data_IF_119631471951
#
_entry.id   IF_119631471951
#
_cell.length_a   1.000
_cell.length_b   1.000
_cell.length_c   1.000
_cell.angle_alpha   90.00
_cell.angle_beta   90.00
_cell.angle_gamma   90.00
#
_symmetry.space_group_name_H-M   'P 1'
#
loop_
_entity.id
_entity.type
_entity.pdbx_description
1 polymer ?
#
# COMPACT_ATOMS: atom_id res chain seq x y z
N UNK A 1 -41.03 -49.34 -2.08
CA UNK A 1 -40.96 -48.57 -1.04
C UNK A 1 -39.47 -49.12 -0.39
N UNK A 2 -38.50 -47.51 -0.87
CA UNK A 2 -37.56 -47.67 0.42
C UNK A 2 -37.34 -45.83 -0.49
N UNK A 3 -37.70 -45.39 0.63
CA UNK A 3 -36.69 -43.73 0.75
C UNK A 3 -35.71 -43.78 1.38
N UNK A 4 -34.69 -43.06 1.01
CA UNK A 4 -33.75 -42.22 1.74
C UNK A 4 -33.19 -41.07 0.97
N UNK A 5 -33.86 -40.37 1.80
CA UNK A 5 -33.21 -38.86 2.07
C UNK A 5 -31.98 -38.85 2.46
N UNK A 6 -30.97 -38.39 1.57
CA UNK A 6 -29.47 -38.16 2.70
C UNK A 6 -29.18 -36.12 2.28
N UNK A 7 -28.40 -35.58 2.70
CA UNK A 7 -28.65 -33.91 3.31
C UNK A 7 -28.39 -33.35 2.33
N UNK A 8 -29.13 -31.53 1.61
CA UNK A 8 -28.22 -30.66 0.92
C UNK A 8 -27.38 -29.86 1.72
N UNK A 9 -26.32 -30.67 2.14
CA UNK A 9 -25.27 -29.63 2.70
C UNK A 9 -24.32 -28.79 1.18
N UNK A 10 -25.10 -27.77 0.75
CA UNK A 10 -24.48 -27.52 -0.13
C UNK A 10 -22.82 -26.23 0.23
N UNK A 11 -21.96 -27.17 0.13
CA UNK A 11 -20.67 -26.16 0.46
C UNK A 11 -20.70 -25.11 -0.07
N UNK A 12 -20.54 -23.76 0.23
CA UNK A 12 -20.39 -22.45 -0.24
C UNK A 12 -19.00 -22.42 -0.68
N UNK A 13 -18.12 -23.22 -1.14
CA UNK A 13 -16.61 -23.13 -1.56
C UNK A 13 -17.26 -21.35 -1.96
N UNK A 14 -16.38 -20.55 -1.34
CA UNK A 14 -16.25 -19.29 -1.79
C UNK A 14 -14.48 -19.42 -2.20
N UNK A 15 -14.49 -19.98 -3.40
CA UNK A 15 -13.13 -19.74 -4.10
C UNK A 15 -13.11 -18.11 -4.67
N UNK A 16 -12.21 -18.03 -3.18
CA UNK A 16 -11.13 -16.80 -3.98
C UNK A 16 -10.54 -16.93 -5.33
N UNK A 17 -10.17 -16.94 -5.79
CA UNK A 17 -9.69 -16.84 -7.49
C UNK A 17 -8.54 -16.48 -7.01
N UNK A 18 -7.37 -16.30 -6.27
CA UNK A 18 -6.34 -15.98 -6.56
C UNK A 18 -5.20 -16.88 -7.54
N UNK A 19 -6.00 -16.21 -8.71
CA UNK A 19 -5.06 -16.73 -10.24
C UNK A 19 -3.54 -16.09 -9.87
N UNK A 20 -2.80 -17.20 -9.74
CA UNK A 20 -0.97 -17.00 -9.21
C UNK A 20 -0.75 -17.11 -10.43
N UNK A 21 -0.32 -16.37 -11.65
CA UNK A 21 0.51 -16.22 -12.09
C UNK A 21 1.40 -16.18 -12.22
N UNK A 22 2.49 -17.74 -12.19
CA UNK A 22 4.00 -17.25 -11.89
C UNK A 22 4.43 -16.81 -12.67
N UNK A 23 5.65 -15.55 -12.53
CA UNK A 23 6.09 -15.17 -12.84
C UNK A 23 7.13 -14.10 -12.49
N UNK A 24 8.32 -14.40 -11.30
CA UNK A 24 9.32 -13.48 -11.38
C UNK A 24 9.22 -13.08 -9.93
N UNK A 25 9.98 -13.30 -8.89
CA UNK A 25 9.90 -12.21 -7.74
C UNK A 25 10.37 -10.70 -8.11
N UNK A 26 9.35 -10.12 -8.60
CA UNK A 26 9.73 -8.91 -9.08
C UNK A 26 9.14 -8.45 -7.41
N UNK A 27 9.45 -7.14 -6.93
CA UNK A 27 8.67 -6.95 -5.74
C UNK A 27 7.68 -5.50 -6.55
N UNK A 28 6.73 -5.71 -5.09
CA UNK A 28 5.58 -5.10 -5.64
C UNK A 28 5.10 -3.76 -6.20
N UNK A 29 4.55 -3.97 -6.85
CA UNK A 29 4.23 -2.25 -7.45
C UNK A 29 3.48 -1.65 -6.68
N UNK A 30 3.73 0.23 -7.02
CA UNK A 30 3.61 1.35 -6.47
C UNK A 30 1.95 1.20 -5.74
N UNK A 31 0.87 0.65 -6.71
CA UNK A 31 -0.71 0.39 -6.49
C UNK A 31 -0.81 -0.71 -5.70
N UNK A 32 0.09 -1.73 -6.06
CA UNK A 32 0.14 -3.25 -5.00
C UNK A 32 -0.02 -2.81 -3.36
N UNK A 33 1.48 -1.78 -3.45
CA UNK A 33 1.69 -1.32 -2.21
C UNK A 33 0.74 -0.37 -1.52
N UNK A 34 0.13 0.96 -2.11
CA UNK A 34 -0.89 1.27 -1.92
C UNK A 34 -2.59 0.26 -1.15
N UNK A 35 -2.50 -0.46 -2.47
CA UNK A 35 -4.13 -1.40 -2.34
C UNK A 35 -3.38 -2.69 -0.76
N UNK A 36 -2.27 -2.88 -0.40
CA UNK A 36 -1.95 -3.43 1.31
C UNK A 36 -2.20 -2.61 2.32
N UNK A 37 -1.89 -1.42 1.81
CA UNK A 37 -2.07 -0.30 2.89
C UNK A 37 -3.11 -0.16 3.23
N UNK A 38 -4.47 0.20 2.01
CA UNK A 38 -6.02 0.57 2.41
C UNK A 38 -6.59 -1.20 2.54
N UNK A 39 -6.06 -2.19 2.43
CA UNK A 39 -6.53 -3.72 3.13
C UNK A 39 -6.06 -3.84 4.62
N UNK A 40 -4.81 -3.06 4.97
CA UNK A 40 -4.47 -3.32 6.06
C UNK A 40 -5.09 -2.82 6.94
N UNK A 41 -4.80 -1.23 7.12
CA UNK A 41 -6.10 -0.04 7.16
C UNK A 41 -7.91 -0.41 7.89
N UNK A 42 -8.14 -1.36 6.85
CA UNK A 42 -9.30 -2.02 6.88
C UNK A 42 -9.67 -2.91 8.65
N UNK A 43 -8.80 -3.99 8.08
CA UNK A 43 -8.76 -4.91 8.85
C UNK A 43 -8.40 -4.45 10.95
N UNK A 44 -7.07 -3.52 10.80
CA UNK A 44 -6.94 -3.04 11.58
C UNK A 44 -8.34 -2.46 12.78
N UNK A 45 -9.03 -1.64 11.79
CA UNK A 45 -10.49 -0.76 11.96
C UNK A 45 -11.24 -1.98 12.26
N UNK A 46 -11.40 -3.10 11.72
CA UNK A 46 -12.45 -3.96 11.68
C UNK A 46 -11.89 -4.67 13.67
N UNK A 47 -10.50 -5.12 13.30
CA UNK A 47 -10.40 -5.86 15.23
C UNK A 47 -10.84 -4.29 15.76
N UNK A 48 -10.37 -3.33 16.17
CA UNK A 48 -11.16 -2.31 17.15
C UNK A 48 -12.39 -2.47 16.83
N UNK A 49 -13.07 -2.79 15.95
CA UNK A 49 -14.47 -2.68 16.19
C UNK A 49 -14.82 -4.09 17.06
N UNK A 50 -14.57 -4.61 16.17
CA UNK A 50 -14.80 -6.41 16.92
C UNK A 50 -14.74 -6.00 18.54
N UNK A 51 -13.18 -5.61 19.05
CA UNK A 51 -13.04 -5.61 20.41
C UNK A 51 -13.93 -4.83 21.47
N UNK A 52 -14.19 -3.53 20.32
CA UNK A 52 -15.00 -2.69 20.94
C UNK A 52 -16.81 -3.22 21.37
N UNK A 53 -16.69 -4.37 20.20
CA UNK A 53 -18.56 -4.95 20.51
C UNK A 53 -18.59 -6.37 21.26
N UNK A 54 -17.31 -6.87 21.21
CA UNK A 54 -17.55 -8.35 22.20
C UNK A 54 -16.74 -8.41 23.06
N UNK A 55 -15.78 -7.27 24.00
CA UNK A 55 -15.17 -7.40 25.16
C UNK A 55 -16.31 -6.46 26.20
N UNK A 56 -16.91 -7.07 27.11
CA UNK A 56 -17.64 -6.53 27.78
C UNK A 56 -17.13 -6.53 28.96
N UNK A 57 -17.68 -5.96 30.53
CA UNK A 57 -17.43 -6.07 31.49
C UNK A 57 -17.30 -7.35 32.44
N UNK A 58 -18.11 -8.78 31.49
CA UNK A 58 -18.43 -10.07 31.56
C UNK A 58 -17.15 -10.99 31.25
N UNK A 59 -16.34 -9.98 30.43
CA UNK A 59 -14.93 -10.70 29.59
C UNK A 59 -13.86 -11.23 30.46
N UNK A 60 -13.19 -12.15 30.15
CA UNK A 60 -12.16 -12.57 31.07
C UNK A 60 -10.78 -11.90 30.68
N UNK A 61 -9.39 -11.78 31.09
CA UNK A 61 -8.78 -11.16 31.21
C UNK A 61 -7.68 -11.98 29.93
N UNK A 62 -8.41 -12.85 29.60
CA UNK A 62 -7.74 -13.99 28.16
C UNK A 62 -8.32 -13.59 27.47
N UNK A 63 -9.46 -12.97 26.79
CA UNK A 63 -9.79 -12.54 25.93
C UNK A 63 -9.80 -10.68 25.76
N UNK A 64 -9.47 -10.02 26.65
CA UNK A 64 -8.88 -9.11 26.69
C UNK A 64 -7.17 -9.02 25.77
N UNK A 65 -6.55 -10.11 26.13
CA UNK A 65 -5.24 -10.29 25.69
C UNK A 65 -5.27 -10.70 24.38
N UNK A 66 -6.19 -11.81 23.93
CA UNK A 66 -6.27 -12.23 22.75
C UNK A 66 -7.18 -10.90 21.78
N UNK A 67 -7.55 -10.03 22.22
CA UNK A 67 -8.09 -9.04 21.20
C UNK A 67 -7.00 -7.68 20.79
N UNK A 68 -6.19 -7.45 22.22
CA UNK A 68 -4.66 -7.09 22.33
C UNK A 68 -3.97 -7.11 21.22
N UNK A 69 -3.72 -8.71 21.47
CA UNK A 69 -2.64 -9.37 20.26
C UNK A 69 -3.38 -9.37 19.07
N UNK A 70 -4.38 -9.50 18.56
CA UNK A 70 -4.99 -9.37 17.38
C UNK A 70 -5.24 -7.88 16.54
N UNK A 71 -5.35 -7.10 17.85
CA UNK A 71 -4.83 -5.40 17.13
C UNK A 71 -3.97 -5.23 17.11
N UNK A 72 -2.58 -5.63 17.74
CA UNK A 72 -1.18 -5.39 17.94
C UNK A 72 -0.68 -6.16 16.31
N UNK A 73 -1.24 -6.94 15.81
CA UNK A 73 -0.67 -7.71 14.57
C UNK A 73 -1.30 -6.80 13.22
N UNK A 74 -2.38 -6.34 13.73
CA UNK A 74 -3.26 -5.76 12.24
C UNK A 74 -2.69 -4.51 12.52
N UNK A 75 -2.07 -3.75 13.65
CA UNK A 75 -0.91 -2.44 13.11
C UNK A 75 0.36 -2.79 13.11
N UNK A 76 0.75 -3.89 13.39
CA UNK A 76 1.75 -4.05 12.41
C UNK A 76 2.38 -4.35 10.74
N UNK A 77 0.78 -4.81 10.76
CA UNK A 77 0.44 -4.98 9.55
C UNK A 77 0.28 -3.82 8.58
N UNK A 78 -0.44 -2.98 9.13
CA UNK A 78 -0.69 -1.53 8.63
C UNK A 78 0.52 -0.66 8.76
N UNK A 79 1.23 -1.11 9.68
CA UNK A 79 3.07 0.05 9.74
C UNK A 79 3.96 -0.42 8.30
N UNK A 80 3.82 -1.93 8.24
CA UNK A 80 4.76 -2.40 6.90
C UNK A 80 3.72 -1.90 5.83
N UNK A 81 2.85 -1.77 5.68
CA UNK A 81 2.53 -1.29 4.27
C UNK A 81 2.46 -0.26 4.22
N UNK A 82 2.69 0.98 5.30
CA UNK A 82 2.50 2.41 5.29
C UNK A 82 4.24 2.64 5.06
N UNK A 83 5.00 1.95 5.44
CA UNK A 83 6.32 2.05 5.26
C UNK A 83 6.94 1.26 3.67
N UNK A 84 5.76 0.34 2.77
CA UNK A 84 5.81 0.23 1.76
C UNK A 84 5.66 1.57 0.52
N UNK A 85 4.80 1.95 0.82
CA UNK A 85 3.97 3.24 -0.19
C UNK A 85 5.11 4.15 0.38
N UNK A 86 5.54 4.64 1.77
CA UNK A 86 6.42 5.55 1.69
C UNK A 86 7.99 5.63 0.92
N UNK A 87 8.29 4.16 0.85
CA UNK A 87 9.67 3.76 0.12
C UNK A 87 8.93 4.14 -1.16
N UNK A 88 8.22 3.93 -1.71
CA UNK A 88 7.82 3.47 -3.43
C UNK A 88 8.14 5.53 -3.85
N UNK A 89 7.46 6.27 -2.60
CA UNK A 89 6.98 7.75 -3.02
C UNK A 89 8.63 8.05 -2.68
N UNK A 90 9.63 7.78 -1.81
CA UNK A 90 11.22 7.85 -1.86
C UNK A 90 11.88 7.94 -2.96
N UNK A 91 11.43 6.17 -3.76
CA UNK A 91 12.20 6.06 -4.93
C UNK A 91 11.72 6.71 -6.11
N UNK A 92 10.52 7.26 -6.40
CA UNK A 92 10.06 8.12 -7.36
C UNK A 92 10.56 9.51 -7.33
N UNK A 93 10.68 9.84 -6.37
CA UNK A 93 11.02 11.34 -5.42
C UNK A 93 12.89 11.24 -6.19
N UNK A 94 13.80 10.26 -5.83
CA UNK A 94 14.89 9.88 -6.16
C UNK A 94 14.89 9.71 -8.06
N UNK A 95 14.06 9.29 -8.97
CA UNK A 95 13.98 8.47 -10.56
C UNK A 95 13.79 9.85 -10.64
N UNK A 96 12.64 10.56 -10.50
CA UNK A 96 12.57 12.75 -10.84
C UNK A 96 13.88 12.92 -10.52
N UNK A 97 14.37 12.85 -9.54
CA UNK A 97 15.57 13.64 -9.34
C UNK A 97 17.05 13.52 -10.81
N UNK A 98 17.17 11.86 -10.76
CA UNK A 98 18.32 11.49 -11.65
C UNK A 98 17.41 11.53 -12.97
N UNK A 99 16.38 11.81 -13.78
CA UNK A 99 15.88 12.33 -14.83
C UNK A 99 15.95 13.45 -15.21
N UNK A 100 16.15 14.28 -13.81
CA UNK A 100 16.55 15.84 -13.98
C UNK A 100 17.57 16.02 -14.22
N UNK A 101 18.17 15.59 -13.35
CA UNK A 101 19.55 15.74 -13.32
C UNK A 101 20.68 15.48 -14.46
N UNK A 102 20.31 14.04 -15.44
CA UNK A 102 20.46 13.03 -16.40
C UNK A 102 20.13 14.23 -17.74
N UNK A 103 19.08 14.82 -17.35
CA UNK A 103 18.63 15.67 -18.92
C UNK A 103 19.46 17.15 -18.86
N UNK A 104 19.75 17.19 -17.44
CA UNK A 104 20.78 18.81 -17.40
C UNK A 104 22.09 18.12 -18.00
N UNK A 105 22.66 17.27 -17.61
CA UNK A 105 24.10 17.23 -17.89
C UNK A 105 24.14 16.57 -19.27
N UNK A 106 23.17 16.20 -19.77
CA UNK A 106 23.17 15.93 -21.41
C UNK A 106 22.85 17.25 -22.16
N UNK A 107 22.48 18.42 -21.78
CA UNK A 107 22.48 19.17 -22.70
C UNK A 107 24.32 19.75 -23.21
N UNK A 108 23.98 19.70 -24.45
CA UNK A 108 25.06 19.95 -25.05
C UNK A 108 24.99 21.33 -25.42
N UNK A 109 26.27 22.62 -25.96
CA UNK A 109 26.42 23.67 -25.97
C UNK A 109 25.61 23.81 -27.44
N UNK A 110 25.53 23.16 -28.05
CA UNK A 110 24.83 23.43 -29.47
C UNK A 110 23.09 23.52 -29.27
N UNK A 111 22.56 23.38 -27.91
CA UNK A 111 20.96 23.31 -27.51
C UNK A 111 20.96 24.45 -27.50
N UNK A 112 19.73 24.64 -28.40
CA UNK A 112 19.45 26.03 -27.98
C UNK A 112 18.69 26.38 -26.66
N UNK A 113 18.70 27.98 -26.17
CA UNK A 113 18.23 28.04 -24.57
C UNK A 113 16.34 27.30 -25.10
N UNK A 114 15.50 27.83 -26.05
CA UNK A 114 14.67 27.72 -25.81
C UNK A 114 14.03 26.30 -25.78
N UNK A 115 14.91 25.26 -26.48
CA UNK A 115 14.81 23.88 -26.09
C UNK A 115 15.13 23.51 -24.76
N UNK A 116 16.26 23.47 -24.34
CA UNK A 116 16.99 23.32 -23.05
C UNK A 116 15.49 23.60 -22.44
N UNK A 117 15.29 24.57 -22.02
CA UNK A 117 14.34 25.70 -20.98
C UNK A 117 12.97 24.41 -21.40
N UNK A 118 12.31 24.08 -22.16
CA UNK A 118 11.17 23.27 -22.19
C UNK A 118 11.07 22.45 -22.14
N UNK A 119 12.51 21.46 -22.55
CA UNK A 119 13.00 20.11 -21.23
C UNK A 119 13.20 19.79 -20.33
N UNK A 120 13.88 20.83 -19.97
CA UNK A 120 14.24 20.92 -18.49
C UNK A 120 13.05 21.44 -17.83
N UNK A 121 11.99 22.25 -18.10
CA UNK A 121 10.99 22.57 -17.42
C UNK A 121 9.74 21.58 -17.13
N UNK A 122 9.80 20.22 -18.49
CA UNK A 122 9.05 19.29 -17.88
C UNK A 122 9.59 18.43 -17.26
N UNK A 123 10.97 18.15 -16.80
CA UNK A 123 11.37 17.54 -15.78
C UNK A 123 11.33 18.22 -14.36
N UNK A 124 10.99 19.70 -14.03
CA UNK A 124 11.25 19.93 -12.96
C UNK A 124 9.74 20.02 -12.57
N UNK A 125 8.91 20.05 -13.79
CA UNK A 125 7.59 20.16 -12.80
C UNK A 125 7.24 18.42 -12.32
N UNK A 126 8.18 17.04 -13.32
CA UNK A 126 7.70 16.01 -12.61
C UNK A 126 8.60 15.64 -11.07
N UNK A 127 9.68 16.26 -11.43
CA UNK A 127 11.05 16.58 -9.86
C UNK A 127 9.52 17.22 -8.65
N UNK A 128 8.97 18.31 -8.77
CA UNK A 128 7.94 19.06 -8.21
C UNK A 128 7.39 17.90 -7.73
N UNK A 129 6.60 17.59 -8.36
CA UNK A 129 4.99 15.97 -8.55
C UNK A 129 5.45 15.32 -7.65
N UNK A 130 6.58 14.39 -7.85
CA UNK A 130 7.48 13.73 -6.76
C UNK A 130 7.28 14.32 -5.61
N UNK A 131 8.11 15.25 -5.11
CA UNK A 131 8.18 16.15 -3.70
C UNK A 131 7.20 16.19 -2.97
N UNK A 132 6.38 16.61 -3.88
CA UNK A 132 4.78 16.89 -3.21
C UNK A 132 4.46 15.86 -2.31
N UNK A 133 4.17 14.69 -3.26
CA UNK A 133 3.95 13.32 -2.95
C UNK A 133 4.68 12.84 -2.12
N UNK A 134 6.48 12.35 -1.99
CA UNK A 134 7.08 12.19 -0.85
C UNK A 134 6.49 13.33 0.47
N UNK A 135 6.56 14.11 0.18
CA UNK A 135 6.48 14.91 1.61
C UNK A 135 4.84 14.88 2.15
N UNK A 136 3.80 14.93 1.30
CA UNK A 136 2.28 15.04 1.59
C UNK A 136 2.73 14.87 3.12
N UNK A 137 2.69 14.15 4.05
CA UNK A 137 2.77 14.16 5.57
C UNK A 137 3.52 14.84 6.51
N UNK A 138 4.62 15.50 5.58
CA UNK A 138 5.41 16.64 6.88
C UNK A 138 4.57 17.61 6.72
N UNK A 139 5.07 18.40 8.24
CA UNK A 139 4.77 19.59 8.24
C UNK A 139 6.10 20.41 8.15
N UNK A 140 6.69 20.92 7.41
CA UNK A 140 7.64 22.01 7.41
C UNK A 140 6.96 23.09 7.64
N UNK A 141 7.56 23.76 9.06
CA UNK A 141 7.54 25.20 9.17
C UNK A 141 8.40 26.28 9.89
#
# INVERSE_FOLDING_TARGET
>A
MASTSTPRWLLATAALGLSAALAGCSSPSPDQNAQAACSARAALTQSVKDAQTNLTSSSTVAEYKSARENIKKNYEDLNRALSNVQADRKKDMENAWKTFDEKVENLNDETSLTVAATEVKQELTKLQQAQDSATADIKCN
#
